data_IF_637524362933
#
_entry.id   IF_637524362933
#
_cell.length_a   1.000
_cell.length_b   1.000
_cell.length_c   1.000
_cell.angle_alpha   90.00
_cell.angle_beta   90.00
_cell.angle_gamma   90.00
#
_symmetry.space_group_name_H-M   'P 1'
#
loop_
_entity.id
_entity.type
_entity.pdbx_description
1 polymer ?
#
# COMPACT_ATOMS: atom_id res chain seq x y z
N UNK A 1 -15.73 17.73 6.67
CA UNK A 1 -15.49 16.90 7.38
C UNK A 1 -14.54 15.74 7.11
N UNK A 2 -13.28 15.62 8.12
CA UNK A 2 -12.08 14.37 7.52
C UNK A 2 -12.39 13.18 6.80
N UNK A 3 -13.56 12.92 6.80
CA UNK A 3 -14.04 11.55 5.52
C UNK A 3 -13.89 12.14 4.10
N UNK A 4 -14.14 13.47 4.33
CA UNK A 4 -14.34 13.89 2.95
C UNK A 4 -13.13 14.40 2.27
N UNK A 5 -12.23 14.85 3.05
CA UNK A 5 -11.12 14.82 2.76
C UNK A 5 -10.14 13.42 1.71
N UNK A 6 -10.15 12.46 2.76
CA UNK A 6 -10.00 10.85 2.42
C UNK A 6 -10.31 10.06 1.00
N UNK A 7 -11.91 10.83 0.82
CA UNK A 7 -12.22 10.34 -0.37
C UNK A 7 -11.85 11.28 -1.26
N UNK A 8 -11.88 12.69 -1.24
CA UNK A 8 -10.84 13.38 -2.45
C UNK A 8 -9.92 13.13 -2.79
N UNK A 9 -8.72 12.35 -2.02
CA UNK A 9 -7.61 12.03 -2.09
C UNK A 9 -7.32 10.42 -2.83
N UNK A 10 -8.45 9.74 -2.07
CA UNK A 10 -8.52 8.44 -3.38
C UNK A 10 -9.41 8.47 -4.82
N UNK A 11 -9.77 9.97 -4.49
CA UNK A 11 -10.35 10.02 -5.99
C UNK A 11 -9.29 10.69 -7.24
N UNK A 12 -8.16 11.53 -6.63
CA UNK A 12 -6.90 11.19 -7.26
C UNK A 12 -6.02 10.04 -7.29
N UNK A 13 -5.97 9.16 -6.99
CA UNK A 13 -5.24 7.58 -7.26
C UNK A 13 -5.88 7.02 -8.26
N UNK A 14 -7.13 7.35 -8.89
CA UNK A 14 -8.26 7.08 -10.36
C UNK A 14 -6.99 7.09 -11.64
N UNK A 15 -6.34 8.07 -11.74
CA UNK A 15 -5.85 8.76 -12.76
C UNK A 15 -4.31 8.17 -12.86
N UNK A 16 -3.96 6.51 -12.86
CA UNK A 16 -2.73 6.29 -13.21
C UNK A 16 -1.85 6.41 -14.73
N UNK A 17 -0.96 6.76 -14.64
CA UNK A 17 0.12 6.80 -16.24
C UNK A 17 -0.49 4.91 -16.90
N UNK A 18 -0.66 5.43 -18.61
CA UNK A 18 -0.92 3.80 -19.04
C UNK A 18 0.61 3.54 -19.02
N UNK A 19 0.65 2.47 -19.48
CA UNK A 19 1.57 1.18 -19.90
C UNK A 19 1.66 0.12 -18.65
N UNK A 20 3.44 0.08 -18.57
CA UNK A 20 3.46 -0.75 -17.34
C UNK A 20 3.41 -0.36 -15.76
N UNK A 21 2.60 0.03 -15.91
CA UNK A 21 1.50 0.81 -14.66
C UNK A 21 0.71 0.18 -14.18
N UNK A 22 0.54 -0.61 -12.73
CA UNK A 22 -0.76 -1.04 -12.55
C UNK A 22 -1.02 -0.29 -11.04
N UNK A 23 -2.19 0.25 -10.89
CA UNK A 23 -3.23 0.81 -9.86
C UNK A 23 -3.84 -0.19 -9.27
N UNK A 24 -2.96 -0.73 -7.96
CA UNK A 24 -3.76 -1.26 -6.84
C UNK A 24 -5.28 -1.02 -6.44
N UNK A 25 -5.93 0.10 -6.96
CA UNK A 25 -7.09 0.58 -6.23
C UNK A 25 -8.05 0.48 -7.18
N UNK A 26 -8.16 0.37 -8.77
CA UNK A 26 -8.85 0.08 -9.63
C UNK A 26 -8.79 -0.95 -10.66
N UNK A 27 -7.36 -1.17 -10.25
CA UNK A 27 -7.26 -2.63 -11.48
C UNK A 27 -7.20 -4.03 -10.82
N UNK A 28 -7.38 -4.97 -11.27
CA UNK A 28 -7.99 -6.29 -11.03
C UNK A 28 -5.92 -6.97 -11.59
N UNK A 29 -5.38 -7.69 -10.89
CA UNK A 29 -3.91 -8.50 -11.42
C UNK A 29 -4.48 -9.86 -11.64
N UNK A 30 -5.57 -9.90 -12.81
CA UNK A 30 -6.26 -11.43 -13.02
C UNK A 30 -5.29 -12.50 -12.74
N UNK A 31 -3.65 -12.79 -12.92
CA UNK A 31 -3.03 -13.72 -12.58
C UNK A 31 -2.69 -13.86 -11.08
N UNK A 32 -2.25 -12.91 -10.35
CA UNK A 32 -2.26 -12.66 -9.27
C UNK A 32 -3.45 -12.34 -7.93
N UNK A 33 -3.98 -11.32 -8.17
CA UNK A 33 -5.46 -11.17 -7.09
C UNK A 33 -6.45 -12.16 -7.07
N UNK A 34 -6.78 -12.95 -5.52
CA UNK A 34 -7.69 -13.69 -5.35
C UNK A 34 -8.94 -14.19 -5.96
N UNK A 35 -9.42 -12.68 -5.91
CA UNK A 35 -10.84 -12.20 -6.39
C UNK A 35 -10.85 -10.83 -7.19
N UNK A 36 -11.71 -10.63 -8.22
CA UNK A 36 -12.19 -9.53 -8.75
C UNK A 36 -12.66 -8.66 -8.20
N UNK A 37 -12.81 -8.52 -6.73
CA UNK A 37 -12.86 -7.27 -5.75
C UNK A 37 -11.88 -7.47 -4.79
N UNK A 38 -10.83 -7.80 -5.62
CA UNK A 38 -9.50 -7.20 -4.41
C UNK A 38 -8.90 -5.86 -4.94
N UNK A 39 -9.15 -4.73 -5.70
CA UNK A 39 -9.27 -3.46 -6.07
C UNK A 39 -10.09 -2.73 -4.87
N UNK A 40 -11.26 -2.85 -4.61
CA UNK A 40 -12.45 -2.60 -3.78
C UNK A 40 -11.55 -2.81 -2.36
N UNK A 41 -11.31 -4.16 -1.72
CA UNK A 41 -10.59 -4.46 -0.68
C UNK A 41 -9.23 -3.37 -0.47
N UNK A 42 -8.31 -3.29 -1.70
CA UNK A 42 -7.13 -2.35 -1.56
C UNK A 42 -7.89 -0.90 -0.99
N UNK A 43 -8.56 -0.82 -1.77
CA UNK A 43 -8.93 0.70 -1.49
C UNK A 43 -10.17 0.86 -0.30
N UNK A 44 -10.89 0.01 0.78
CA UNK A 44 -11.09 -0.18 1.84
C UNK A 44 -9.82 -0.08 3.04
N UNK A 45 -8.90 -0.76 2.62
CA UNK A 45 -7.64 -0.63 3.61
C UNK A 45 -7.37 0.40 3.49
N UNK A 46 -6.91 1.01 2.46
CA UNK A 46 -5.93 2.21 1.94
C UNK A 46 -6.77 3.49 2.96
N UNK A 47 -8.30 3.56 2.92
CA UNK A 47 -9.01 4.37 3.32
C UNK A 47 -9.09 4.46 4.85
N UNK A 48 -9.16 2.94 5.19
CA UNK A 48 -9.03 2.73 7.18
C UNK A 48 -7.74 3.54 7.50
N UNK A 49 -6.60 3.23 6.69
CA UNK A 49 -5.44 3.05 6.96
C UNK A 49 -5.47 4.91 7.25
N UNK A 50 -5.66 5.93 6.13
CA UNK A 50 -5.55 7.00 6.02
C UNK A 50 -6.22 7.59 7.50
N UNK A 51 -7.73 6.96 7.05
CA UNK A 51 -8.66 7.87 8.12
C UNK A 51 -8.53 7.72 9.49
N UNK A 52 -7.66 6.81 10.07
CA UNK A 52 -7.01 6.22 11.37
C UNK A 52 -5.90 7.15 11.70
N UNK A 53 -5.54 7.87 10.56
CA UNK A 53 -3.91 9.22 10.95
C UNK A 53 -4.54 10.37 11.03
N UNK A 54 -5.68 10.31 10.42
CA UNK A 54 -5.98 12.14 9.82
C UNK A 54 -6.07 12.67 11.26
N UNK A 55 -5.26 13.86 11.39
CA UNK A 55 -5.18 14.38 12.58
C UNK A 55 -4.56 14.07 13.62
N UNK A 56 -3.82 12.82 13.47
CA UNK A 56 -3.26 11.72 14.64
C UNK A 56 -1.53 11.99 14.15
N UNK A 57 -1.31 11.70 12.75
CA UNK A 57 -0.18 11.35 12.37
C UNK A 57 0.18 12.73 12.12
N UNK A 58 1.77 12.47 12.73
CA UNK A 58 2.85 13.65 12.84
C UNK A 58 3.79 13.21 12.09
N UNK A 59 4.27 12.35 11.05
CA UNK A 59 5.41 11.99 10.70
C UNK A 59 4.93 11.31 9.19
N UNK A 60 5.30 11.47 8.04
CA UNK A 60 5.00 11.29 7.20
C UNK A 60 6.21 10.49 6.14
N UNK A 61 6.05 9.13 6.25
CA UNK A 61 7.61 8.16 5.34
C UNK A 61 6.62 8.12 3.81
N UNK A 62 7.83 9.03 3.17
CA UNK A 62 7.37 8.74 1.41
C UNK A 62 8.45 8.09 0.90
N UNK A 63 8.11 6.94 0.73
CA UNK A 63 8.83 6.00 -0.54
C UNK A 63 8.68 6.66 -2.23
N UNK A 64 9.72 5.83 -2.75
CA UNK A 64 9.64 6.15 -4.43
C UNK A 64 8.26 5.63 -5.10
N UNK A 65 8.37 4.32 -4.65
CA UNK A 65 7.40 3.42 -5.53
C UNK A 65 6.24 2.38 -5.23
N UNK A 66 5.14 1.82 -5.28
CA UNK A 66 4.59 0.97 -4.48
C UNK A 66 5.71 -0.34 -5.00
N UNK A 67 5.88 -1.05 -4.45
CA UNK A 67 6.20 -2.30 -4.70
C UNK A 67 5.04 -4.11 -5.00
N UNK A 68 6.11 -4.83 -5.40
CA UNK A 68 4.41 -6.01 -5.84
C UNK A 68 4.65 -6.43 -4.61
N UNK A 69 5.63 -6.65 -3.64
CA UNK A 69 5.36 -7.45 -2.50
C UNK A 69 5.04 -6.90 -1.00
N UNK A 70 4.52 -5.27 -1.68
CA UNK A 70 3.55 -4.81 -0.24
C UNK A 70 2.63 -4.58 -0.76
N UNK A 71 2.48 -2.78 -1.09
CA UNK A 71 1.11 -2.20 -1.53
C UNK A 71 0.21 -2.54 -3.03
N UNK A 72 1.23 -2.92 -4.02
CA UNK A 72 0.79 -4.16 -4.85
C UNK A 72 -0.56 -4.47 -4.22
N UNK A 73 -0.83 -5.18 -3.20
CA UNK A 73 -1.27 -6.74 -2.78
C UNK A 73 -2.08 -5.89 -0.98
N UNK A 74 -1.78 -5.26 -0.78
CA UNK A 74 -2.17 -4.75 0.67
C UNK A 74 -3.11 -3.22 0.36
N UNK A 75 -2.57 -2.69 -1.21
CA UNK A 75 -3.07 -1.47 -1.14
C UNK A 75 -2.52 -0.21 -0.51
N UNK A 76 -1.63 -0.32 0.57
CA UNK A 76 -0.95 0.20 1.93
C UNK A 76 0.81 0.30 1.30
N UNK A 77 1.31 1.76 1.28
CA UNK A 77 2.75 1.95 0.95
C UNK A 77 3.42 0.94 2.44
N UNK A 78 4.27 0.45 1.91
CA UNK A 78 5.99 0.32 2.76
C UNK A 78 5.00 -0.94 3.60
N UNK A 79 3.52 -1.80 3.46
CA UNK A 79 2.89 -2.33 4.06
C UNK A 79 3.08 -4.12 3.32
N UNK A 80 3.51 -5.27 3.28
CA UNK A 80 3.28 -6.12 3.10
C UNK A 80 2.28 -7.16 3.71
N UNK A 81 1.49 -8.57 2.97
CA UNK A 81 0.55 -8.81 3.68
C UNK A 81 1.05 -9.79 5.08
N UNK A 82 2.26 -10.00 4.99
CA UNK A 82 2.21 -10.71 6.18
C UNK A 82 2.09 -9.23 7.75
N UNK A 83 2.71 -8.13 6.85
CA UNK A 83 2.44 -7.48 8.47
C UNK A 83 0.91 -6.87 8.34
N UNK A 84 0.33 -6.56 7.56
CA UNK A 84 -1.16 -6.64 7.10
C UNK A 84 -1.90 -7.51 8.00
N UNK A 85 -1.59 -8.89 7.97
CA UNK A 85 -2.11 -10.03 8.69
C UNK A 85 -1.64 -10.08 10.24
N UNK A 86 -0.84 -9.55 10.64
CA UNK A 86 -0.29 -9.82 11.83
C UNK A 86 0.76 -11.16 12.10
N UNK A 87 1.35 -11.71 10.65
CA UNK A 87 2.00 -12.64 10.58
C UNK A 87 3.50 -12.36 9.95
N UNK A 88 4.13 -11.03 10.12
CA UNK A 88 5.37 -10.84 10.66
C UNK A 88 6.07 -10.90 11.69
N UNK A 89 6.99 -11.84 11.67
CA UNK A 89 7.55 -11.78 12.98
C UNK A 89 8.53 -11.51 13.83
N UNK A 90 8.81 -10.29 12.39
CA UNK A 90 10.14 -9.43 12.92
C UNK A 90 9.42 -8.12 13.16
N UNK A 91 8.09 -7.48 12.76
CA UNK A 91 7.32 -6.41 13.28
C UNK A 91 6.30 -7.01 14.17
N UNK A 92 6.90 -7.12 15.48
CA UNK A 92 5.86 -7.49 16.53
C UNK A 92 4.35 -6.70 16.57
N UNK A 93 3.57 -6.31 16.07
CA UNK A 93 2.07 -5.50 15.86
C UNK A 93 1.13 -6.38 15.17
N UNK A 94 0.22 -6.68 16.12
CA UNK A 94 -0.93 -7.40 15.78
C UNK A 94 -1.62 -6.58 14.61
N UNK A 95 -2.50 -7.28 13.89
CA UNK A 95 -3.34 -6.91 12.62
C UNK A 95 -4.18 -5.52 13.11
N UNK A 96 -4.76 -6.05 14.23
CA UNK A 96 -6.05 -4.61 14.91
C UNK A 96 -5.28 -3.40 15.08
N UNK A 97 -3.90 -3.24 15.47
CA UNK A 97 -3.25 -2.02 15.64
C UNK A 97 -3.29 -1.31 14.60
N UNK A 98 -3.23 -1.71 13.26
CA UNK A 98 -3.21 -1.18 11.85
C UNK A 98 -4.74 -0.49 11.51
N UNK A 99 -5.86 -1.18 12.11
CA UNK A 99 -7.33 -1.01 11.32
C UNK A 99 -8.16 -0.50 12.42
N UNK A 100 -8.71 0.52 12.14
CA UNK A 100 -10.02 1.08 13.80
C UNK A 100 -10.98 -0.13 12.64
N UNK A 101 -11.58 -0.16 11.68
CA UNK A 101 -13.24 -0.40 11.65
C UNK A 101 -13.51 -1.03 10.21
N UNK A 102 -11.88 -2.25 9.96
CA UNK A 102 -11.83 -3.42 9.07
C UNK A 102 -11.17 -4.51 9.35
N UNK A 103 -11.66 -5.46 8.75
CA UNK A 103 -10.78 -6.69 8.94
C UNK A 103 -9.52 -6.86 8.09
N UNK A 104 -8.76 -6.86 8.34
CA UNK A 104 -7.77 -7.05 7.14
C UNK A 104 -8.22 -7.74 5.91
N UNK A 105 -7.54 -7.82 5.02
CA UNK A 105 -7.82 -9.40 3.84
C UNK A 105 -6.49 -8.97 3.20
N UNK A 106 -6.14 -10.19 2.74
CA UNK A 106 -5.07 -11.11 1.23
C UNK A 106 -6.03 -10.25 0.21
N UNK A 107 -5.13 -10.07 -0.97
CA UNK A 107 -6.14 -10.09 -2.24
C UNK A 107 -4.79 -10.94 -3.09
N UNK A 108 -3.91 -11.61 -2.63
CA UNK A 108 -3.10 -12.14 -3.58
C UNK A 108 -3.44 -13.58 -3.23
N UNK A 109 -3.58 -14.56 -4.48
CA UNK A 109 -3.69 -15.69 -4.61
C UNK A 109 -2.15 -16.66 -3.77
N UNK A 110 -3.08 -17.66 -2.62
CA UNK A 110 -2.32 -18.51 -1.55
C UNK A 110 -1.50 -19.64 -2.61
N UNK A 111 -1.87 -19.82 -3.71
CA UNK A 111 -0.81 -20.34 -4.60
C UNK A 111 0.68 -19.72 -5.16
N UNK A 112 0.39 -18.30 -5.01
CA UNK A 112 1.52 -17.33 -5.66
C UNK A 112 2.46 -17.05 -4.40
N UNK A 113 1.77 -16.99 -2.97
CA UNK A 113 2.96 -17.04 -2.06
C UNK A 113 1.74 -17.47 -0.65
N UNK A 114 2.14 -18.53 -0.01
CA UNK A 114 0.93 -19.13 0.65
C UNK A 114 1.01 -17.97 2.52
N UNK A 115 2.20 -18.03 2.50
CA UNK A 115 2.16 -16.84 3.88
C UNK A 115 1.88 -15.81 3.08
N UNK A 116 1.50 -15.18 1.70
CA UNK A 116 1.14 -13.68 1.80
C UNK A 116 2.59 -13.28 1.53
N UNK A 117 2.46 -12.07 0.62
CA UNK A 117 4.27 -11.73 0.30
C UNK A 117 4.97 -10.34 1.74
N UNK A 118 6.09 -10.61 1.57
CA UNK A 118 6.92 -10.05 2.70
C UNK A 118 7.53 -9.01 1.73
N UNK A 119 7.39 -7.56 2.36
CA UNK A 119 8.80 -6.93 1.51
C UNK A 119 9.64 -6.51 2.47
N UNK A 120 10.57 -7.05 2.17
CA UNK A 120 12.39 -6.26 3.11
C UNK A 120 12.39 -4.54 3.51
N UNK A 121 11.80 -4.26 2.83
CA UNK A 121 11.38 -2.57 2.96
C UNK A 121 10.34 -2.12 4.13
N UNK A 122 9.13 -2.66 3.90
CA UNK A 122 8.12 -2.39 5.07
C UNK A 122 8.91 -2.91 6.35
N UNK A 123 9.49 -4.45 6.69
CA UNK A 123 9.65 -4.49 7.83
C UNK A 123 11.08 -4.17 8.69
N UNK A 124 11.49 -3.09 7.85
CA UNK A 124 12.29 -2.25 8.45
C UNK A 124 12.05 -0.73 8.76
N UNK A 125 11.29 -0.44 8.11
CA UNK A 125 10.02 0.74 8.44
C UNK A 125 9.62 0.89 9.54
N UNK A 126 8.79 -0.63 9.65
CA UNK A 126 7.71 -0.70 10.32
C UNK A 126 8.44 -1.20 12.02
N UNK A 127 9.07 -2.13 12.10
CA UNK A 127 10.19 -2.23 12.74
C UNK A 127 11.04 -0.76 13.26
N UNK A 128 11.68 -0.61 12.66
CA UNK A 128 12.61 0.92 12.85
C UNK A 128 11.64 1.85 13.83
N UNK A 129 10.15 2.35 13.25
CA UNK A 129 9.38 2.95 13.93
C UNK A 129 8.66 2.81 15.14
N UNK A 130 8.59 1.97 15.27
CA UNK A 130 7.99 0.55 16.82
C UNK A 130 8.97 0.98 17.84
N UNK A 131 9.96 0.04 17.71
CA UNK A 131 11.32 0.66 18.18
C UNK A 131 11.59 2.18 18.73
N UNK A 132 11.26 2.75 17.84
CA UNK A 132 11.37 4.34 18.12
C UNK A 132 10.59 4.78 19.07
N UNK A 133 9.15 4.09 19.56
CA UNK A 133 8.24 4.32 20.37
C UNK A 133 7.16 5.13 19.64
N UNK A 134 6.85 5.22 18.37
CA UNK A 134 6.01 5.35 17.66
C UNK A 134 4.96 4.52 17.64
N UNK A 135 3.64 5.00 17.65
CA UNK A 135 2.47 4.37 17.33
C UNK A 135 2.47 4.55 16.06
N UNK A 136 1.43 3.40 15.51
CA UNK A 136 1.04 3.33 13.89
C UNK A 136 0.21 4.38 13.57
N UNK A 137 -0.80 5.21 14.41
CA UNK A 137 -1.49 6.53 14.19
C UNK A 137 -0.54 7.42 13.83
N UNK A 138 0.62 7.43 14.64
CA UNK A 138 1.47 9.10 14.76
C UNK A 138 2.21 9.13 13.47
N UNK A 139 2.25 8.10 12.19
CA UNK A 139 2.63 7.72 11.08
C UNK A 139 2.36 7.87 9.85
N UNK A 140 2.48 8.17 8.87
CA UNK A 140 1.56 8.11 7.46
C UNK A 140 2.34 7.22 6.75
N UNK A 141 2.62 6.30 6.03
CA UNK A 141 3.10 5.67 5.36
C UNK A 141 2.87 6.02 3.32
N UNK A 142 3.72 6.66 2.80
CA UNK A 142 2.82 6.98 1.60
C UNK A 142 3.96 6.56 0.57
N UNK A 143 3.75 6.50 -1.07
CA UNK A 143 4.66 6.76 -2.19
C UNK A 143 4.82 8.21 -2.89
N UNK A 144 5.51 8.64 -3.31
CA UNK A 144 5.70 10.10 -4.48
C UNK A 144 5.21 9.33 -5.49
N UNK A 145 5.75 8.57 -6.05
CA UNK A 145 4.87 7.39 -7.24
C UNK A 145 3.87 6.49 -6.68
N UNK A 146 2.36 6.81 -6.34
CA UNK A 146 1.76 6.04 -5.62
C UNK A 146 1.32 4.84 -6.06
N UNK A 147 1.04 4.33 -7.87
CA UNK A 147 1.35 3.32 -8.41
C UNK A 147 2.27 2.09 -8.43
N UNK A 148 2.13 1.20 -8.36
CA UNK A 148 3.20 -0.12 -8.93
C UNK A 148 3.72 0.33 -10.33
N UNK A 149 4.56 0.80 -10.59
CA UNK A 149 5.56 0.11 -11.60
C UNK A 149 6.12 -0.88 -12.13
N UNK A 150 6.34 -1.52 -13.12
CA UNK A 150 6.77 -3.08 -13.68
C UNK A 150 7.37 -3.20 -14.61
N UNK A 151 8.25 -4.37 -14.51
CA UNK A 151 9.23 -4.81 -16.04
C UNK A 151 8.10 -5.60 -16.71
N UNK A 152 7.94 -4.84 -17.81
CA UNK A 152 7.14 -5.57 -19.58
C UNK A 152 7.52 -7.21 -19.31
N UNK A 153 8.97 -7.39 -19.36
CA UNK A 153 9.38 -8.72 -20.10
C UNK A 153 9.55 -9.71 -18.89
N UNK A 154 9.27 -8.81 -17.23
CA UNK A 154 9.43 -9.84 -16.02
C UNK A 154 7.81 -10.19 -15.70
N UNK A 155 7.28 -9.28 -16.09
CA UNK A 155 5.48 -9.74 -15.61
C UNK A 155 5.30 -8.47 -14.34
N UNK A 156 4.30 -8.80 -13.88
CA UNK A 156 3.27 -8.02 -13.34
C UNK A 156 4.24 -8.11 -11.49
N UNK A 157 4.86 -9.60 -11.41
CA UNK A 157 5.51 -9.66 -10.11
C UNK A 157 7.39 -9.25 -9.81
N UNK A 158 7.24 -7.50 -10.52
CA UNK A 158 8.58 -7.36 -10.60
C UNK A 158 8.47 -5.71 -10.36
N UNK A 159 9.14 -4.98 -10.05
CA UNK A 159 9.41 -3.71 -9.42
C UNK A 159 10.43 -2.84 -10.93
N UNK A 160 9.71 -1.78 -11.04
CA UNK A 160 10.95 -0.78 -12.31
C UNK A 160 10.72 0.50 -11.67
N UNK A 161 11.94 1.39 -11.65
CA UNK A 161 11.79 2.38 -10.83
C UNK A 161 10.70 3.83 -12.64
N UNK A 162 9.29 4.32 -11.55
CA UNK A 162 9.04 4.92 -12.15
C UNK A 162 9.85 6.14 -13.36
N UNK A 163 9.65 6.12 -14.68
CA UNK A 163 10.43 7.71 -15.32
C UNK A 163 9.93 8.60 -14.95
N UNK A 164 10.41 9.54 -15.30
CA UNK A 164 10.18 10.83 -15.01
C UNK A 164 9.03 11.82 -15.60
N UNK A 165 8.17 11.32 -16.44
CA UNK A 165 6.97 11.72 -16.95
C UNK A 165 6.07 10.77 -16.25
N UNK A 166 5.85 9.56 -15.61
CA UNK A 166 5.51 8.94 -14.58
C UNK A 166 5.02 9.52 -13.68
N UNK A 167 6.49 10.19 -12.95
CA UNK A 167 6.24 10.54 -11.63
C UNK A 167 5.64 12.22 -11.61
N UNK A 168 5.86 12.87 -12.82
CA UNK A 168 5.02 14.05 -12.45
C UNK A 168 3.49 14.06 -12.54
N UNK A 169 2.97 13.11 -12.90
CA UNK A 169 1.47 12.11 -12.90
C UNK A 169 0.89 11.85 -10.68
N UNK A 170 2.10 11.96 -10.12
CA UNK A 170 2.12 11.96 -8.74
C UNK A 170 2.42 12.59 -8.18
N UNK A 171 2.19 13.99 -8.85
CA UNK A 171 2.68 15.23 -8.18
C UNK A 171 1.01 15.61 -7.09
N UNK A 172 -0.01 15.67 -7.87
CA UNK A 172 -0.95 16.41 -6.93
C UNK A 172 -1.04 15.07 -5.95
N UNK A 173 -0.87 14.29 -5.80
CA UNK A 173 -0.96 13.47 -4.27
C UNK A 173 0.29 13.40 -3.43
N UNK A 174 1.12 14.78 -3.66
CA UNK A 174 1.81 14.85 -2.79
C UNK A 174 1.80 16.19 -2.17
N UNK A 175 0.65 17.21 -2.36
CA UNK A 175 0.26 18.50 -2.14
C UNK A 175 -0.78 18.38 -1.14
#
# INVERSE_FOLDING_TARGET
MPGESVEHFLELLKGSPPGAVFNPWWQVDKENDVAPRAPRIRREQLRDHLAKRLGQAQFALVGEALGYRGGHFTGIPMTSERILLGRNKDVGIEANLLFSDITPRRTSKPQKCRAGFSEPTATIVWNTLLQLGLSPEQFVLWNAFPWHSFNRHRGMLSNRMPTKPERSVGLPVLK
#
